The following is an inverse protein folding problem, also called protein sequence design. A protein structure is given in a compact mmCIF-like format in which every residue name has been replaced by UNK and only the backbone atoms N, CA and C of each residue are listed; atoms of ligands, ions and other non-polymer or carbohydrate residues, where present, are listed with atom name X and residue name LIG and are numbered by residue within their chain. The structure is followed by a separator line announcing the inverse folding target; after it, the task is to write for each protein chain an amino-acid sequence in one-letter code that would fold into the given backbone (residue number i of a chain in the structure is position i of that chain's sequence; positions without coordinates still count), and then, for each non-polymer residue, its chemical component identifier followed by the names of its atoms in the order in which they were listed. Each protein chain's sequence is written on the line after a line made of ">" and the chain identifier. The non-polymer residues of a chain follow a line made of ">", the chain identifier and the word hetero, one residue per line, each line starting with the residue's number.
data_IF_910166103325
#
_entry.id   IF_910166103325
#
_cell.length_a   1.000
_cell.length_b   1.000
_cell.length_c   1.000
_cell.angle_alpha   90.00
_cell.angle_beta   90.00
_cell.angle_gamma   90.00
#
_symmetry.space_group_name_H-M   'P 1'
#
loop_
_entity.id
_entity.type
_entity.pdbx_description
1 polymer ?
#
# COMPACT_ATOMS: atom_id res chain seq x y z
N UNK A 1 40.35 47.64 -27.78
CA UNK A 1 40.55 46.50 -28.20
C UNK A 1 39.62 45.59 -28.22
N UNK A 2 38.48 45.78 -29.01
CA UNK A 2 37.41 44.92 -28.86
C UNK A 2 37.34 43.42 -29.13
N UNK A 3 36.82 42.62 -28.40
CA UNK A 3 36.59 41.50 -28.33
C UNK A 3 35.01 41.15 -28.70
N UNK A 4 35.28 40.70 -29.98
CA UNK A 4 33.78 40.11 -30.99
C UNK A 4 32.80 39.48 -30.61
N UNK A 5 31.83 39.64 -30.11
CA UNK A 5 30.88 38.64 -30.04
C UNK A 5 30.38 37.35 -31.17
N UNK A 6 30.85 35.96 -30.71
CA UNK A 6 30.55 35.09 -32.01
C UNK A 6 29.28 34.45 -31.81
N UNK A 7 28.33 34.82 -32.84
CA UNK A 7 27.34 34.41 -32.70
C UNK A 7 27.07 32.85 -33.36
N UNK A 8 27.21 31.64 -32.71
CA UNK A 8 26.78 30.15 -33.19
C UNK A 8 27.47 29.25 -32.17
N UNK A 9 26.38 29.43 -30.80
CA UNK A 9 26.79 28.27 -29.96
C UNK A 9 25.35 27.99 -30.15
N UNK A 10 25.26 26.61 -30.97
CA UNK A 10 24.11 25.78 -30.57
C UNK A 10 23.98 25.33 -29.68
N UNK A 11 23.44 25.55 -28.85
CA UNK A 11 23.21 25.36 -27.08
C UNK A 11 22.32 24.14 -27.35
N UNK A 12 22.62 23.02 -27.51
CA UNK A 12 22.05 21.58 -27.23
C UNK A 12 21.70 21.84 -26.08
N UNK A 13 20.56 22.43 -25.54
CA UNK A 13 19.92 21.75 -24.25
C UNK A 13 19.56 20.67 -24.43
N UNK A 14 19.70 19.67 -23.77
CA UNK A 14 18.69 18.43 -23.43
C UNK A 14 17.99 18.63 -22.07
N UNK A 15 16.96 19.00 -22.56
CA UNK A 15 15.49 19.20 -22.17
C UNK A 15 15.26 17.44 -21.25
N UNK A 16 16.12 17.05 -20.76
CA UNK A 16 15.60 15.79 -20.02
C UNK A 16 13.94 15.70 -19.56
N UNK A 17 12.91 15.24 -20.13
CA UNK A 17 11.85 15.27 -20.12
C UNK A 17 11.53 14.45 -19.12
N UNK A 18 11.37 14.88 -17.74
CA UNK A 18 10.62 14.50 -16.85
C UNK A 18 9.80 13.85 -16.77
N UNK A 19 9.54 12.76 -16.92
CA UNK A 19 8.58 11.58 -16.54
C UNK A 19 7.38 11.92 -16.01
N UNK A 20 6.54 12.37 -16.77
CA UNK A 20 5.34 13.23 -16.28
C UNK A 20 4.69 11.44 -15.65
N UNK A 21 4.11 11.50 -14.11
CA UNK A 21 3.55 10.35 -13.96
C UNK A 21 2.01 10.50 -14.20
N UNK A 22 1.58 10.08 -15.60
CA UNK A 22 0.57 10.19 -15.87
C UNK A 22 -0.52 8.95 -15.13
N UNK A 23 -0.03 8.14 -14.47
CA UNK A 23 -1.09 7.37 -13.76
C UNK A 23 -1.46 8.01 -12.52
N UNK A 24 -2.25 8.43 -12.33
CA UNK A 24 -3.04 8.14 -11.23
C UNK A 24 -2.87 7.07 -10.69
N UNK A 25 -1.81 6.63 -10.11
CA UNK A 25 -2.35 5.15 -9.03
C UNK A 25 -3.15 5.21 -8.27
N UNK A 26 -4.98 4.57 -8.65
CA UNK A 26 -6.22 4.69 -7.83
C UNK A 26 -5.73 4.75 -6.65
N UNK A 27 -5.71 5.57 -5.67
CA UNK A 27 -5.17 5.40 -4.34
C UNK A 27 -6.33 4.54 -3.87
N UNK A 28 -5.67 3.73 -3.10
CA UNK A 28 -6.75 2.21 -2.79
C UNK A 28 -7.00 2.76 -1.55
N UNK A 29 -8.41 2.58 -1.69
CA UNK A 29 -9.19 3.35 -0.45
C UNK A 29 -9.07 2.53 0.83
N UNK A 30 -8.29 3.13 1.56
CA UNK A 30 -7.67 2.93 3.13
C UNK A 30 -8.99 2.53 4.09
N UNK A 31 -9.07 1.16 4.20
CA UNK A 31 -10.38 1.00 4.76
C UNK A 31 -10.42 1.17 6.43
N UNK A 32 -10.31 1.73 7.15
CA UNK A 32 -10.69 2.14 8.56
C UNK A 32 -10.81 0.18 9.19
N UNK A 33 -10.12 0.00 10.37
CA UNK A 33 -10.04 -1.44 10.87
C UNK A 33 -11.97 -1.38 11.29
N UNK A 34 -12.46 -0.50 11.99
CA UNK A 34 -13.80 -0.73 12.23
C UNK A 34 -14.91 -0.66 10.99
N UNK A 35 -14.16 0.22 9.80
CA UNK A 35 -14.93 -0.36 8.39
C UNK A 35 -14.87 -1.66 8.09
N UNK A 36 -13.31 -2.50 8.47
CA UNK A 36 -13.30 -3.74 7.80
C UNK A 36 -14.17 -4.58 8.17
N UNK A 37 -14.50 -4.46 10.09
CA UNK A 37 -15.12 -5.35 10.62
C UNK A 37 -16.43 -5.29 10.41
N UNK A 38 -17.15 -4.09 9.46
CA UNK A 38 -18.70 -3.89 9.48
C UNK A 38 -18.73 -4.60 7.84
N UNK A 39 -18.16 -5.00 7.08
CA UNK A 39 -18.41 -5.86 6.61
C UNK A 39 -19.02 -6.95 6.52
N UNK A 40 -20.24 -7.12 5.79
CA UNK A 40 -20.56 -8.40 6.02
C UNK A 40 -19.75 -9.79 6.07
N UNK A 41 -19.42 -10.25 4.89
CA UNK A 41 -18.24 -10.99 4.77
C UNK A 41 -17.31 -11.18 5.94
N UNK A 42 -17.00 -10.32 6.60
CA UNK A 42 -16.41 -10.28 7.85
C UNK A 42 -17.08 -10.72 9.08
N UNK A 43 -18.04 -10.30 8.91
CA UNK A 43 -19.27 -10.52 9.91
C UNK A 43 -19.50 -12.00 10.34
N UNK A 44 -19.45 -12.47 8.95
CA UNK A 44 -20.29 -13.87 8.66
C UNK A 44 -19.28 -15.05 8.96
N UNK A 45 -17.56 -14.37 8.78
CA UNK A 45 -16.35 -14.79 9.03
C UNK A 45 -16.50 -15.32 10.70
N UNK A 46 -16.66 -14.58 11.08
CA UNK A 46 -16.58 -13.98 12.67
C UNK A 46 -17.99 -14.79 13.57
N UNK A 47 -18.85 -15.10 13.23
CA UNK A 47 -19.88 -15.82 13.58
C UNK A 47 -19.48 -17.03 13.56
N UNK A 48 -18.95 -17.66 12.44
CA UNK A 48 -17.96 -18.79 12.57
C UNK A 48 -17.09 -19.17 13.28
N UNK A 49 -15.97 -18.06 13.37
CA UNK A 49 -14.91 -18.04 14.04
C UNK A 49 -14.33 -16.89 15.10
N UNK A 50 -15.10 -16.80 16.10
CA UNK A 50 -15.36 -15.66 16.92
C UNK A 50 -14.09 -15.36 17.51
N UNK A 51 -13.04 -16.03 17.51
CA UNK A 51 -11.58 -16.02 18.13
C UNK A 51 -10.46 -15.27 16.92
N UNK A 52 -11.18 -15.11 15.99
CA UNK A 52 -10.61 -14.52 15.07
C UNK A 52 -9.85 -13.09 14.40
N UNK A 53 -10.53 -12.34 15.97
CA UNK A 53 -10.23 -10.91 16.09
C UNK A 53 -9.95 -10.68 17.31
N UNK A 54 -9.14 -10.31 17.79
CA UNK A 54 -9.07 -9.56 19.37
C UNK A 54 -8.26 -8.63 19.48
N UNK A 55 -9.09 -7.60 20.28
CA UNK A 55 -8.76 -6.11 20.56
C UNK A 55 -7.76 -6.28 21.86
N UNK A 56 -6.59 -5.98 22.19
CA UNK A 56 -6.01 -5.65 23.02
C UNK A 56 -6.48 -4.24 24.07
N UNK A 57 -6.97 -4.60 25.18
CA UNK A 57 -7.48 -3.23 26.10
C UNK A 57 -6.61 -2.31 26.17
N UNK A 58 -5.61 -2.94 26.73
CA UNK A 58 -3.90 -1.83 26.82
C UNK A 58 -4.08 -0.59 25.49
N UNK A 59 -3.58 -1.04 24.21
CA UNK A 59 -2.82 -0.57 23.39
C UNK A 59 -3.46 0.10 22.13
N UNK A 60 -5.51 -0.39 22.20
CA UNK A 60 -6.27 -0.39 21.37
C UNK A 60 -6.38 -1.03 20.20
N UNK A 61 -5.27 -2.05 20.04
CA UNK A 61 -4.61 -2.73 18.45
C UNK A 61 -5.53 -3.94 18.31
N UNK A 62 -5.75 -3.93 17.14
CA UNK A 62 -6.84 -5.09 16.63
C UNK A 62 -6.05 -6.02 15.85
N UNK A 63 -5.87 -7.22 16.29
CA UNK A 63 -5.14 -8.53 15.89
C UNK A 63 -5.98 -9.11 15.00
N UNK A 64 -5.82 -9.42 14.06
CA UNK A 64 -6.63 -10.09 13.11
C UNK A 64 -6.26 -11.45 13.03
N UNK A 65 -6.90 -12.85 12.34
CA UNK A 65 -5.94 -13.90 12.18
C UNK A 65 -5.64 -13.63 10.43
N UNK A 66 -4.67 -14.77 10.12
CA UNK A 66 -4.37 -14.40 9.33
C UNK A 66 -5.09 -14.37 7.74
N UNK A 67 -6.30 -15.15 7.77
CA UNK A 67 -7.16 -15.09 6.52
C UNK A 67 -7.88 -13.79 6.57
N UNK A 68 -8.06 -13.28 7.66
CA UNK A 68 -8.97 -11.65 7.91
C UNK A 68 -7.35 -10.82 7.36
N UNK A 69 -6.51 -10.48 7.99
CA UNK A 69 -5.38 -9.99 7.61
C UNK A 69 -5.17 -10.10 5.76
N UNK A 70 -4.84 -11.22 5.32
CA UNK A 70 -5.10 -11.05 3.94
C UNK A 70 -5.88 -10.70 2.90
N UNK A 71 -7.42 -11.00 3.78
CA UNK A 71 -8.72 -9.70 2.95
C UNK A 71 -8.44 -8.68 2.90
N UNK A 72 -7.77 -8.31 4.40
CA UNK A 72 -8.13 -6.53 4.45
C UNK A 72 -6.94 -5.90 3.24
N UNK A 73 -5.87 -6.79 3.72
CA UNK A 73 -4.73 -6.71 2.77
C UNK A 73 -4.79 -6.23 1.25
N UNK A 74 -5.81 -7.51 0.68
CA UNK A 74 -6.58 -6.80 -0.53
C UNK A 74 -7.19 -6.15 -0.87
N UNK A 75 -8.52 -5.93 0.09
CA UNK A 75 -9.11 -4.72 -0.23
C UNK A 75 -8.63 -3.45 -0.12
N UNK A 76 -7.52 -2.90 0.36
CA UNK A 76 -6.44 -2.38 0.87
C UNK A 76 -5.46 -2.05 -0.34
N UNK A 77 -5.83 -2.81 -1.35
CA UNK A 77 -4.74 -3.09 -2.51
C UNK A 77 -3.30 -2.94 -2.23
N UNK A 78 -2.86 -3.36 -0.57
CA UNK A 78 -1.79 -2.95 0.00
C UNK A 78 -0.71 -4.53 -0.80
N UNK A 79 -0.88 -5.24 -2.02
CA UNK A 79 -0.22 -5.90 -2.42
C UNK A 79 1.49 -6.42 -2.03
N UNK A 80 2.14 -4.88 -1.30
CA UNK A 80 3.26 -5.28 -1.04
C UNK A 80 3.45 -5.68 0.32
N UNK A 81 2.86 -5.67 1.02
CA UNK A 81 2.78 -5.89 2.26
C UNK A 81 1.93 -7.14 2.61
N UNK A 82 0.83 -7.24 1.93
CA UNK A 82 0.48 -9.09 1.45
C UNK A 82 1.53 -10.06 1.05
N UNK A 83 2.77 -9.51 0.21
CA UNK A 83 3.49 -10.41 -0.06
C UNK A 83 4.43 -10.56 1.01
N UNK A 84 5.14 -9.52 1.78
CA UNK A 84 6.04 -8.98 3.13
C UNK A 84 5.30 -10.54 3.92
N UNK A 85 3.97 -10.09 4.46
CA UNK A 85 3.69 -11.03 5.44
C UNK A 85 3.00 -12.54 5.26
N UNK A 86 2.99 -12.96 3.99
CA UNK A 86 2.57 -14.26 3.39
C UNK A 86 4.91 -14.89 3.53
N UNK A 87 5.74 -13.80 3.10
CA UNK A 87 7.08 -14.19 3.12
C UNK A 87 7.73 -14.79 4.28
N UNK A 88 7.14 -13.66 5.62
CA UNK A 88 7.14 -13.56 6.81
C UNK A 88 6.65 -14.93 7.41
N UNK A 89 5.41 -15.19 6.97
CA UNK A 89 4.58 -16.41 7.31
C UNK A 89 5.58 -17.61 6.95
N UNK A 90 6.02 -17.78 5.53
CA UNK A 90 6.69 -19.06 4.98
C UNK A 90 7.96 -19.20 5.78
N UNK A 91 8.72 -18.02 6.38
CA UNK A 91 9.82 -18.12 6.95
C UNK A 91 10.06 -18.92 8.52
N UNK A 92 8.47 -18.62 9.01
CA UNK A 92 7.91 -18.82 10.51
C UNK A 92 7.89 -20.27 10.59
N UNK A 93 7.82 -21.08 9.51
CA UNK A 93 7.24 -22.47 9.28
C UNK A 93 5.95 -22.94 9.93
N UNK A 94 5.24 -21.76 9.55
CA UNK A 94 3.74 -22.23 10.11
C UNK A 94 2.71 -22.51 8.70
#
# INVERSE_FOLDING_TARGET
>A
MGCQNKPHTAGVTSVSRESRVTHNRRQARKLTPEEFLSLDAVKEYLAIYPDSVRRDPDTDEIWLNKTLMIMYLDLCQEKKFKKALLKAMKKQGV
#
